data_IF_913526165658
#
_entry.id   IF_913526165658
#
_cell.length_a   1.000
_cell.length_b   1.000
_cell.length_c   1.000
_cell.angle_alpha   90.00
_cell.angle_beta   90.00
_cell.angle_gamma   90.00
#
_symmetry.space_group_name_H-M   'P 1'
#
loop_
_entity.id
_entity.type
_entity.pdbx_description
1 polymer ?
#
# COMPACT_ATOMS: atom_id res chain seq x y z
N UNK A 1 -18.82 11.34 -37.18
CA UNK A 1 -16.95 10.75 -37.08
C UNK A 1 -16.54 11.42 -35.93
N UNK A 2 -16.70 11.03 -34.85
CA UNK A 2 -16.34 11.59 -33.34
C UNK A 2 -14.79 10.62 -32.90
N UNK A 3 -13.49 11.80 -33.17
CA UNK A 3 -12.41 10.53 -32.48
C UNK A 3 -12.34 10.81 -31.53
N UNK A 4 -12.12 9.69 -31.03
CA UNK A 4 -11.59 8.97 -29.55
C UNK A 4 -10.07 9.48 -29.69
N UNK A 5 -10.31 10.90 -28.46
CA UNK A 5 -8.72 10.74 -27.92
C UNK A 5 -7.92 9.58 -27.47
N UNK A 6 -7.07 8.51 -28.20
CA UNK A 6 -6.79 7.77 -26.63
C UNK A 6 -5.70 8.40 -26.03
N UNK A 7 -6.23 8.73 -24.78
CA UNK A 7 -4.76 8.72 -23.72
C UNK A 7 -3.47 8.31 -24.25
N UNK A 8 -3.03 8.65 -24.79
CA UNK A 8 -1.42 8.16 -24.77
C UNK A 8 -0.73 8.32 -23.31
N UNK A 9 -1.12 7.24 -22.67
CA UNK A 9 -0.96 6.35 -21.16
C UNK A 9 1.30 6.81 -21.71
N UNK A 10 1.48 7.55 -20.50
CA UNK A 10 3.19 7.43 -20.68
C UNK A 10 3.89 5.94 -20.06
N UNK A 11 4.33 5.41 -21.17
CA UNK A 11 4.64 4.00 -21.22
C UNK A 11 6.02 4.04 -20.45
N UNK A 12 7.11 3.66 -19.79
CA UNK A 12 8.37 3.46 -19.22
C UNK A 12 8.64 3.02 -20.64
N UNK A 13 9.28 3.09 -21.46
CA UNK A 13 9.55 2.38 -22.73
C UNK A 13 10.52 1.70 -22.87
N UNK A 14 11.83 2.05 -21.46
CA UNK A 14 13.10 1.73 -21.24
C UNK A 14 12.95 1.96 -19.87
N UNK A 15 13.67 0.66 -19.04
CA UNK A 15 13.66 0.53 -17.38
C UNK A 15 15.12 1.06 -17.63
N UNK A 16 15.67 1.74 -16.47
CA UNK A 16 16.82 2.15 -16.34
C UNK A 16 17.49 0.93 -15.22
N UNK A 17 18.58 0.24 -15.62
CA UNK A 17 19.23 -0.85 -14.42
C UNK A 17 19.30 -0.66 -13.13
N UNK A 18 19.99 0.50 -12.85
CA UNK A 18 19.58 1.19 -11.80
C UNK A 18 18.54 0.86 -10.84
N UNK A 19 17.54 0.54 -11.40
CA UNK A 19 16.06 0.88 -10.88
C UNK A 19 15.74 -0.46 -10.17
N UNK A 20 16.52 -1.73 -10.77
CA UNK A 20 16.45 -3.11 -9.87
C UNK A 20 17.76 -3.69 -9.67
N UNK A 21 18.75 -2.94 -9.19
CA UNK A 21 19.87 -3.02 -8.44
C UNK A 21 20.07 -4.62 -7.56
N UNK A 22 20.71 -5.68 -8.35
CA UNK A 22 20.63 -7.07 -7.63
C UNK A 22 21.11 -6.33 -6.49
N UNK A 23 20.62 -7.64 -6.00
CA UNK A 23 21.13 -7.44 -4.35
C UNK A 23 22.69 -8.81 -4.57
N UNK A 24 23.43 -8.60 -3.45
CA UNK A 24 24.77 -9.05 -3.40
C UNK A 24 24.76 -9.50 -2.28
N UNK A 25 25.87 -10.70 -1.64
CA UNK A 25 26.17 -10.95 -0.55
C UNK A 25 26.50 -9.69 0.57
N UNK A 26 27.86 -9.44 -0.12
CA UNK A 26 28.70 -8.28 0.29
C UNK A 26 27.38 -7.06 0.84
N UNK A 27 26.89 -6.59 0.06
CA UNK A 27 25.52 -5.19 0.15
C UNK A 27 24.42 -5.57 1.19
N UNK A 28 24.01 -6.77 1.36
CA UNK A 28 22.56 -7.28 1.70
C UNK A 28 22.97 -8.52 2.49
N UNK A 29 23.99 -8.45 3.56
CA UNK A 29 24.40 -9.77 4.47
C UNK A 29 23.12 -10.16 5.19
N UNK A 30 22.23 -9.50 5.68
CA UNK A 30 21.08 -9.59 6.70
C UNK A 30 19.95 -10.68 5.54
N UNK A 31 19.36 -10.06 3.89
CA UNK A 31 18.80 -10.48 3.46
C UNK A 31 19.23 -12.09 2.71
N UNK A 32 20.39 -11.91 2.48
CA UNK A 32 20.74 -13.37 2.06
C UNK A 32 21.06 -14.42 3.23
N UNK A 33 21.12 -14.04 4.80
CA UNK A 33 21.04 -14.74 6.06
C UNK A 33 19.04 -15.41 6.31
N UNK A 34 18.38 -14.25 5.58
CA UNK A 34 16.84 -14.29 5.89
C UNK A 34 16.02 -14.83 4.96
N UNK A 35 16.58 -15.29 3.68
CA UNK A 35 16.19 -15.89 2.10
C UNK A 35 17.30 -16.86 1.94
N UNK A 36 18.43 -17.13 2.18
CA UNK A 36 19.16 -18.14 1.70
C UNK A 36 19.47 -17.21 0.02
N UNK A 37 20.38 -17.90 -0.20
CA UNK A 37 21.38 -17.65 -1.53
C UNK A 37 20.22 -17.97 -3.01
N UNK A 38 19.12 -19.20 -2.96
CA UNK A 38 18.04 -18.97 -3.89
C UNK A 38 16.80 -18.24 -3.35
N UNK A 39 16.59 -17.93 -2.61
CA UNK A 39 15.83 -17.29 -2.59
C UNK A 39 15.96 -15.93 -3.10
N UNK A 40 17.33 -15.00 -2.49
CA UNK A 40 17.87 -13.79 -3.31
C UNK A 40 18.03 -13.62 -4.53
N UNK A 41 18.22 -15.04 -5.28
CA UNK A 41 18.36 -15.36 -6.84
C UNK A 41 16.97 -15.05 -7.24
N UNK A 42 15.82 -15.39 -6.50
CA UNK A 42 14.75 -15.10 -7.19
C UNK A 42 14.32 -13.73 -6.58
N UNK A 43 14.45 -13.31 -5.82
CA UNK A 43 14.01 -12.00 -5.51
C UNK A 43 14.98 -11.01 -6.66
N UNK A 44 16.44 -10.96 -6.91
CA UNK A 44 16.92 -10.25 -7.77
C UNK A 44 16.30 -10.53 -9.46
N UNK A 45 15.79 -11.84 -9.34
CA UNK A 45 14.80 -11.70 -10.99
C UNK A 45 13.92 -11.03 -10.93
N UNK A 46 12.50 -10.81 -9.46
CA UNK A 46 11.58 -10.47 -9.46
C UNK A 46 11.80 -8.92 -8.95
N UNK A 47 12.56 -8.65 -8.93
CA UNK A 47 12.81 -7.24 -9.30
C UNK A 47 12.89 -6.43 -10.50
N UNK A 48 13.76 -7.28 -11.65
CA UNK A 48 13.78 -7.31 -13.10
C UNK A 48 12.44 -7.16 -13.74
N UNK A 49 11.71 -8.13 -13.59
CA UNK A 49 9.90 -8.64 -13.96
C UNK A 49 9.52 -7.27 -13.34
N UNK A 50 9.42 -6.78 -12.26
CA UNK A 50 8.07 -6.11 -11.27
C UNK A 50 8.34 -4.81 -12.37
N UNK A 51 10.05 -4.49 -12.28
CA UNK A 51 9.93 -3.02 -12.80
C UNK A 51 9.67 -2.72 -13.94
N UNK A 52 10.19 -3.78 -15.61
CA UNK A 52 9.46 -4.16 -16.50
C UNK A 52 7.90 -4.43 -16.33
N UNK A 53 7.09 -4.91 -15.73
CA UNK A 53 5.67 -5.10 -15.20
C UNK A 53 5.10 -3.79 -15.00
N UNK A 54 5.55 -3.18 -14.42
CA UNK A 54 5.34 -1.51 -14.06
C UNK A 54 5.36 -0.68 -14.97
N UNK A 55 6.50 -0.84 -15.69
CA UNK A 55 6.32 0.04 -16.99
C UNK A 55 5.34 -0.14 -17.90
N UNK A 56 5.02 -1.14 -18.43
CA UNK A 56 3.70 -1.45 -19.03
C UNK A 56 2.56 -0.81 -18.87
N UNK A 57 2.68 -0.40 -17.35
CA UNK A 57 1.39 0.54 -17.28
C UNK A 57 1.21 1.68 -17.38
N UNK A 58 0.01 2.29 -18.03
CA UNK A 58 0.04 3.51 -18.50
C UNK A 58 0.11 4.41 -17.54
N UNK A 59 0.23 4.18 -15.68
CA UNK A 59 0.35 4.83 -14.85
C UNK A 59 1.56 4.84 -14.80
N UNK A 60 2.63 4.27 -15.04
CA UNK A 60 3.73 4.58 -14.41
C UNK A 60 4.84 5.09 -15.71
N UNK A 61 5.04 6.14 -15.09
CA UNK A 61 5.67 7.47 -16.47
C UNK A 61 7.22 7.03 -16.61
N UNK A 62 8.02 6.64 -15.48
CA UNK A 62 9.41 6.47 -15.29
C UNK A 62 9.41 5.47 -14.05
N UNK A 63 9.87 4.19 -13.66
CA UNK A 63 10.59 3.30 -13.23
C UNK A 63 11.61 3.95 -12.61
N UNK A 64 11.73 4.01 -11.05
CA UNK A 64 12.99 5.11 -10.20
C UNK A 64 12.98 3.78 -9.53
N UNK A 65 12.08 2.90 -8.88
CA UNK A 65 12.91 1.66 -7.85
C UNK A 65 12.06 0.55 -8.00
N UNK A 66 12.67 -1.06 -8.40
CA UNK A 66 11.88 -1.94 -8.03
C UNK A 66 12.87 -2.79 -6.80
N UNK A 67 12.25 -3.25 -5.79
CA UNK A 67 12.65 -3.91 -4.39
C UNK A 67 11.61 -4.83 -4.05
N UNK A 68 12.34 -5.26 -3.00
CA UNK A 68 11.73 -6.22 -1.73
C UNK A 68 10.98 -5.59 -0.93
N UNK A 69 9.92 -5.63 -1.37
CA UNK A 69 8.55 -5.61 0.16
C UNK A 69 9.13 -6.15 1.57
N UNK A 70 10.05 -5.42 2.38
CA UNK A 70 10.30 -6.44 3.60
C UNK A 70 8.76 -6.39 4.71
N UNK A 71 7.33 -5.68 4.57
CA UNK A 71 6.75 -5.43 5.23
C UNK A 71 5.66 -6.09 4.34
N UNK A 72 5.75 -6.49 3.25
CA UNK A 72 4.88 -7.62 2.74
C UNK A 72 5.07 -9.19 2.28
N UNK A 73 6.69 -9.37 2.28
CA UNK A 73 7.22 -10.56 1.86
C UNK A 73 7.51 -10.98 3.26
N UNK A 74 7.49 -12.76 3.02
CA UNK A 74 7.89 -13.40 4.46
C UNK A 74 8.77 -14.72 3.51
N UNK A 75 9.49 -15.04 3.88
CA UNK A 75 10.56 -16.13 3.62
C UNK A 75 9.61 -17.26 4.00
N UNK A 76 9.81 -18.67 3.15
CA UNK A 76 11.00 -18.27 2.50
C UNK A 76 10.31 -17.91 0.73
N UNK A 77 9.03 -18.53 0.88
CA UNK A 77 8.16 -18.23 -0.17
C UNK A 77 7.32 -17.20 -0.87
N UNK A 78 6.79 -16.21 0.17
CA UNK A 78 5.86 -15.59 -0.05
C UNK A 78 7.12 -13.75 -0.40
N UNK A 79 7.38 -13.87 -1.79
CA UNK A 79 8.13 -12.64 -2.00
C UNK A 79 6.75 -11.60 -2.95
N UNK A 80 7.27 -9.89 -2.31
CA UNK A 80 6.16 -9.06 -3.00
C UNK A 80 7.39 -8.17 -3.10
N UNK A 81 7.15 -7.84 -4.71
CA UNK A 81 8.10 -6.64 -5.15
C UNK A 81 7.43 -5.42 -5.00
N UNK A 82 8.04 -4.28 -4.36
CA UNK A 82 6.98 -3.11 -4.37
C UNK A 82 8.07 -2.34 -5.85
N UNK A 83 7.47 -1.54 -6.72
CA UNK A 83 7.94 -0.46 -7.35
C UNK A 83 7.55 0.99 -7.81
N UNK A 84 8.42 1.37 -8.05
CA UNK A 84 7.99 3.07 -7.51
C UNK A 84 8.18 3.84 -8.71
N UNK A 85 7.57 4.79 -9.02
CA UNK A 85 7.40 5.20 -10.35
C UNK A 85 7.54 7.06 -10.11
N UNK A 86 8.43 7.42 -10.89
CA UNK A 86 8.50 9.20 -10.88
C UNK A 86 7.14 10.33 -10.38
N UNK A 87 6.30 9.85 -11.22
CA UNK A 87 4.81 10.26 -11.03
C UNK A 87 3.80 9.80 -9.28
N UNK A 88 4.72 9.08 -8.56
CA UNK A 88 4.54 8.56 -7.43
C UNK A 88 3.63 7.82 -7.63
N UNK A 89 3.25 6.38 -8.80
CA UNK A 89 2.63 5.61 -8.75
C UNK A 89 3.51 4.42 -7.77
N UNK A 90 2.76 3.29 -7.04
CA UNK A 90 3.44 2.65 -6.57
C UNK A 90 2.68 0.83 -6.74
N UNK A 91 3.18 0.38 -7.26
CA UNK A 91 2.84 -1.14 -7.77
C UNK A 91 3.78 -1.98 -6.64
N UNK A 92 2.32 -3.11 -6.67
CA UNK A 92 3.07 -4.51 -5.70
C UNK A 92 2.47 -5.69 -6.30
N UNK A 93 3.71 -6.06 -6.34
CA UNK A 93 3.14 -7.60 -7.25
C UNK A 93 3.95 -8.70 -6.55
N UNK A 94 3.27 -9.55 -6.28
CA UNK A 94 2.99 -11.43 -5.65
C UNK A 94 4.20 -12.24 -6.97
N UNK A 95 4.77 -13.05 -6.34
CA UNK A 95 5.66 -14.30 -6.93
C UNK A 95 4.67 -14.53 -8.32
N UNK A 96 3.20 -14.86 -8.02
CA UNK A 96 1.97 -15.09 -8.64
C UNK A 96 1.61 -14.42 -9.39
N UNK A 97 2.00 -13.35 -9.52
CA UNK A 97 1.79 -11.64 -10.41
C UNK A 97 2.76 -11.52 -11.62
N UNK A 98 4.23 -11.82 -10.74
CA UNK A 98 5.39 -11.80 -11.69
C UNK A 98 5.01 -12.70 -12.30
N UNK A 99 4.96 -13.92 -12.14
CA UNK A 99 4.92 -15.31 -12.80
C UNK A 99 4.16 -15.96 -14.45
N UNK A 100 2.95 -14.95 -13.99
CA UNK A 100 1.67 -14.65 -15.41
C UNK A 100 1.92 -13.42 -15.50
N UNK A 101 0.91 -13.28 -16.75
CA UNK A 101 0.83 -12.19 -17.52
C UNK A 101 -0.80 -11.62 -17.46
N UNK A 102 -0.64 -10.44 -16.87
CA UNK A 102 -1.86 -9.08 -16.30
C UNK A 102 -1.52 -8.02 -16.32
N UNK A 103 -2.72 -7.24 -16.19
CA UNK A 103 -2.55 -6.00 -16.51
C UNK A 103 -1.97 -5.39 -14.76
N UNK A 104 -1.18 -4.53 -14.81
CA UNK A 104 -0.86 -4.15 -13.44
C UNK A 104 -1.28 -3.10 -13.02
N UNK A 105 -2.03 -2.97 -12.09
CA UNK A 105 -3.12 -1.85 -11.07
C UNK A 105 -2.07 -1.30 -9.93
N UNK A 106 -1.84 -0.09 -10.24
CA UNK A 106 -0.91 0.55 -9.23
C UNK A 106 -1.89 0.82 -7.66
N UNK A 107 -0.95 1.15 -6.87
CA UNK A 107 -1.91 1.28 -5.48
C UNK A 107 -3.23 2.11 -5.48
N UNK A 108 -2.51 3.43 -5.90
CA UNK A 108 -3.69 4.90 -5.85
C UNK A 108 -5.28 3.94 -6.52
N UNK A 109 -4.65 3.25 -7.91
CA UNK A 109 -5.81 2.74 -8.69
C UNK A 109 -6.74 1.60 -7.83
N UNK A 110 -5.91 0.60 -7.54
CA UNK A 110 -6.60 0.61 -6.07
C UNK A 110 -7.29 0.82 -5.24
N UNK A 111 -7.80 1.80 -4.54
CA UNK A 111 -8.05 3.02 -3.49
C UNK A 111 -8.42 3.66 -4.34
N UNK A 112 -8.55 4.35 -5.53
CA UNK A 112 -9.38 5.31 -6.01
C UNK A 112 -11.01 5.34 -6.27
N UNK A 113 -11.03 4.47 -6.75
CA UNK A 113 -12.70 3.81 -6.80
C UNK A 113 -13.57 3.84 -5.43
N UNK A 114 -12.69 4.09 -4.16
CA UNK A 114 -13.64 3.73 -2.86
C UNK A 114 -13.53 5.18 -2.80
N UNK A 115 -14.97 5.63 -2.14
CA UNK A 115 -15.45 7.04 -1.93
C UNK A 115 -15.44 7.30 -0.44
N UNK A 116 -14.69 8.28 0.31
CA UNK A 116 -14.32 8.93 0.98
C UNK A 116 -15.42 8.77 2.54
N UNK A 117 -16.77 8.76 2.06
CA UNK A 117 -17.82 7.98 3.30
C UNK A 117 -17.62 6.84 3.66
N UNK A 118 -17.20 5.99 2.47
CA UNK A 118 -16.76 4.59 2.47
C UNK A 118 -15.49 3.97 3.21
N UNK A 119 -14.85 4.44 3.64
CA UNK A 119 -14.09 4.98 4.50
C UNK A 119 -14.05 5.12 5.77
N UNK A 120 -14.54 6.53 5.91
CA UNK A 120 -15.01 6.97 7.03
C UNK A 120 -16.09 5.97 8.03
N UNK A 121 -16.46 5.44 7.30
CA UNK A 121 -17.96 4.51 7.78
C UNK A 121 -17.28 3.26 8.50
N UNK A 122 -16.31 2.44 7.36
CA UNK A 122 -15.53 1.54 7.55
C UNK A 122 -14.46 1.15 8.90
N UNK A 123 -13.87 2.68 8.80
CA UNK A 123 -13.00 3.30 10.25
C UNK A 123 -14.23 3.62 11.02
N UNK A 124 -15.04 4.15 11.30
CA UNK A 124 -16.05 4.12 12.44
C UNK A 124 -16.69 2.77 12.99
N UNK A 125 -16.99 1.40 12.18
CA UNK A 125 -17.23 0.38 12.42
C UNK A 125 -16.02 -0.29 13.31
N UNK A 126 -14.63 -0.32 13.01
CA UNK A 126 -13.75 -1.21 13.07
C UNK A 126 -13.37 0.00 14.78
N UNK A 127 -13.52 1.17 14.49
CA UNK A 127 -13.00 1.59 16.16
C UNK A 127 -14.54 1.21 17.03
N UNK A 128 -15.19 1.03 16.80
CA UNK A 128 -16.27 0.77 17.64
C UNK A 128 -16.17 -0.59 18.10
N UNK A 129 -15.61 -1.60 17.28
CA UNK A 129 -15.60 -3.01 17.70
C UNK A 129 -13.98 -3.26 18.92
N UNK A 130 -13.06 -2.53 18.41
CA UNK A 130 -12.08 -2.34 19.26
C UNK A 130 -12.18 -1.24 20.62
N UNK A 131 -13.52 -0.91 20.86
CA UNK A 131 -13.82 -0.15 22.23
C UNK A 131 -14.32 -1.20 22.94
N UNK A 132 -14.32 -1.30 24.20
CA UNK A 132 -15.03 -1.92 25.67
C UNK A 132 -16.56 -1.37 25.69
N UNK A 133 -16.79 -0.50 25.34
CA UNK A 133 -17.99 -0.08 24.93
C UNK A 133 -18.64 0.28 23.96
N UNK A 134 -18.72 -0.08 22.80
CA UNK A 134 -18.70 0.16 21.65
C UNK A 134 -20.20 1.28 21.39
N UNK A 135 -21.12 1.12 21.75
CA UNK A 135 -22.18 2.18 22.05
C UNK A 135 -22.08 3.16 22.47
N UNK A 136 -21.01 3.17 23.31
CA UNK A 136 -20.26 5.05 24.22
C UNK A 136 -19.49 5.71 22.91
N UNK A 137 -19.43 5.39 21.50
CA UNK A 137 -18.39 5.98 20.78
C UNK A 137 -19.68 7.24 20.41
N UNK A 138 -18.81 8.50 20.71
CA UNK A 138 -19.58 9.68 20.80
C UNK A 138 -18.01 10.67 19.42
N UNK A 139 -18.59 10.20 17.87
CA UNK A 139 -17.75 11.07 16.99
C UNK A 139 -17.71 12.70 16.71
N UNK A 140 -16.69 12.76 17.18
CA UNK A 140 -16.70 14.50 16.84
C UNK A 140 -16.76 14.36 14.94
N UNK A 141 -18.15 14.28 14.69
CA UNK A 141 -18.19 14.67 12.85
C UNK A 141 -17.59 15.72 12.61
N UNK A 142 -17.10 16.75 12.83
CA UNK A 142 -16.32 17.76 12.16
C UNK A 142 -15.18 17.90 11.80
N UNK A 143 -14.81 16.50 12.83
CA UNK A 143 -13.22 16.54 12.53
C UNK A 143 -12.72 15.51 12.09
N UNK A 144 -13.40 15.02 11.43
CA UNK A 144 -13.13 13.84 10.18
C UNK A 144 -12.20 14.39 8.88
N UNK A 145 -11.12 13.65 8.90
CA UNK A 145 -10.32 13.90 7.61
C UNK A 145 -10.09 12.92 6.84
N UNK A 146 -10.23 13.00 5.83
CA UNK A 146 -9.93 11.74 4.63
C UNK A 146 -8.77 12.12 4.21
N UNK A 147 -7.34 11.18 4.36
CA UNK A 147 -6.27 11.60 3.25
C UNK A 147 -5.97 10.74 2.40
N UNK A 148 -5.80 11.52 1.27
CA UNK A 148 -5.27 10.16 0.12
C UNK A 148 -3.55 10.38 -0.17
N UNK A 149 -3.23 9.32 0.43
CA UNK A 149 -1.53 9.57 0.53
C UNK A 149 -1.15 9.45 -1.11
N UNK A 150 0.03 10.41 -1.39
CA UNK A 150 0.98 10.01 -2.38
C UNK A 150 1.13 8.62 -3.42
N UNK A 151 1.44 7.74 -2.53
CA UNK A 151 1.66 6.23 -2.68
C UNK A 151 0.33 5.49 -3.08
N UNK A 152 -1.05 6.19 -2.56
CA UNK A 152 -2.23 5.67 -2.66
C UNK A 152 -2.67 4.57 -1.44
N UNK A 153 -2.07 5.03 -0.57
CA UNK A 153 -2.72 4.61 1.06
C UNK A 153 -3.92 5.67 0.95
N UNK A 154 -4.93 6.05 1.95
CA UNK A 154 -6.15 6.18 2.40
C UNK A 154 -5.89 6.32 3.95
N UNK A 155 -5.93 7.14 4.97
CA UNK A 155 -6.12 7.52 5.97
C UNK A 155 -7.39 8.05 6.67
N UNK A 156 -7.94 7.77 7.31
CA UNK A 156 -9.04 8.33 7.97
C UNK A 156 -8.82 8.75 9.26
N UNK A 157 -8.92 9.72 9.21
CA UNK A 157 -8.88 10.04 11.32
C UNK A 157 -9.87 10.74 11.46
N UNK A 158 -10.18 10.67 13.23
CA UNK A 158 -11.54 11.55 13.46
C UNK A 158 -11.66 11.46 14.92
N UNK A 159 -12.16 12.80 15.96
CA UNK A 159 -12.05 12.50 17.04
C UNK A 159 -12.62 12.14 17.71
N UNK A 160 -13.11 11.06 18.97
CA UNK A 160 -14.22 10.93 19.42
C UNK A 160 -14.24 10.77 21.14
N UNK A 161 -15.36 10.78 21.74
CA UNK A 161 -14.94 10.81 23.10
C UNK A 161 -15.62 8.95 23.33
N UNK A 162 -15.31 8.12 24.26
CA UNK A 162 -15.36 6.59 24.94
C UNK A 162 -15.49 6.45 26.18
N UNK A 163 -15.90 4.71 26.53
CA UNK A 163 -15.73 4.93 27.82
C UNK A 163 -14.83 3.87 28.12
N UNK A 164 -14.06 3.85 29.14
CA UNK A 164 -12.82 3.48 29.53
C UNK A 164 -13.61 2.15 30.42
N UNK A 165 -12.77 1.27 30.55
CA UNK A 165 -13.15 0.28 31.33
C UNK A 165 -14.11 0.81 33.00
N UNK A 166 -13.64 2.01 33.39
CA UNK A 166 -14.52 2.27 34.83
C UNK A 166 -15.61 2.91 34.35
N UNK A 167 -16.16 2.97 32.98
CA UNK A 167 -17.16 4.02 32.64
C UNK A 167 -16.90 5.40 32.55
N UNK A 168 -15.54 5.78 32.85
CA UNK A 168 -15.62 7.29 32.45
C UNK A 168 -14.97 7.27 30.88
N UNK A 169 -15.98 8.97 30.13
CA UNK A 169 -15.77 8.81 29.10
C UNK A 169 -14.52 9.29 28.78
N UNK A 170 -13.65 9.53 27.58
CA UNK A 170 -12.29 9.95 27.52
C UNK A 170 -12.22 10.23 25.74
N UNK A 171 -11.40 11.80 25.71
CA UNK A 171 -11.23 11.71 24.78
C UNK A 171 -9.85 11.31 23.88
N UNK A 172 -10.72 10.57 22.43
CA UNK A 172 -9.95 9.96 22.11
C UNK A 172 -9.78 10.10 20.41
N UNK A 173 -8.42 9.91 19.53
CA UNK A 173 -8.33 9.87 18.15
C UNK A 173 -8.78 8.62 17.53
N UNK A 174 -8.78 8.26 16.75
CA UNK A 174 -8.62 7.12 15.85
C UNK A 174 -8.05 7.74 14.30
N UNK A 175 -7.40 6.62 14.12
CA UNK A 175 -6.38 6.54 13.09
C UNK A 175 -6.50 5.31 12.26
N UNK A 176 -7.08 5.07 10.83
CA UNK A 176 -6.85 4.14 10.18
C UNK A 176 -6.55 4.09 8.60
N UNK A 177 -5.71 3.44 8.84
CA UNK A 177 -5.10 3.36 7.33
C UNK A 177 -5.47 2.25 6.40
N UNK A 178 -5.48 2.42 5.02
CA UNK A 178 -6.00 1.61 4.34
C UNK A 178 -4.71 1.72 3.06
N UNK A 179 -4.45 0.28 2.02
CA UNK A 179 -3.89 -0.16 1.19
C UNK A 179 -4.56 -0.80 0.46
N UNK A 180 -3.97 -1.94 -0.56
CA UNK A 180 -4.18 -2.64 -1.30
C UNK A 180 -4.80 -4.23 -0.66
N UNK A 181 -4.16 -4.07 0.27
CA UNK A 181 -5.19 -5.40 0.93
C UNK A 181 -6.02 -5.08 2.31
N UNK A 182 -6.21 -4.17 2.02
CA UNK A 182 -7.22 -3.63 2.99
C UNK A 182 -7.40 -2.45 4.21
N UNK A 183 -8.03 -2.54 4.97
CA UNK A 183 -7.92 -1.60 6.31
C UNK A 183 -6.86 -2.37 7.20
N UNK A 184 -5.84 -1.73 7.79
CA UNK A 184 -4.89 -1.84 8.86
C UNK A 184 -5.69 -1.77 10.21
N UNK A 185 -5.03 -2.51 10.72
CA UNK A 185 -5.48 -2.56 12.13
C UNK A 185 -5.98 -0.95 12.57
N UNK A 186 -6.57 -0.64 13.21
CA UNK A 186 -7.40 0.25 13.70
C UNK A 186 -6.29 0.97 15.05
N UNK A 187 -5.76 2.54 14.99
CA UNK A 187 -4.49 2.75 15.94
C UNK A 187 -6.00 4.06 16.55
N UNK A 188 -5.88 3.67 18.36
CA UNK A 188 -6.85 4.56 19.07
C UNK A 188 -5.72 4.83 19.96
N UNK A 189 -5.50 6.65 19.87
CA UNK A 189 -4.83 7.10 21.10
C UNK A 189 -6.00 8.20 22.06
N UNK A 190 -5.41 8.34 23.21
CA UNK A 190 -6.01 9.27 24.27
C UNK A 190 -5.24 10.76 23.51
N UNK A 191 -6.15 11.69 24.03
CA UNK A 191 -6.01 13.12 23.91
C UNK A 191 -5.76 13.85 25.14
#
# INVERSE_FOLDING_TARGET
MSGLLVATGAHAENVDPSAYTPYTQKAYPKTFRTWGKAGVSKINKYMKIGAYRAAESPRCDTVETADLSDNRSSPPNNIVIFVDCANGERFYFTSKELENSGSAQSQKQKTEHVGDSAYSSQCEHAIQQELKFPSSMDKKWFSTNVYRAPQGNVVVTFDFDAKNGFGINLPQRARCVFDDRGMHPVEIVNR
#
